data_IF_856257294060
#
_entry.id   IF_856257294060
#
_cell.length_a   1.000
_cell.length_b   1.000
_cell.length_c   1.000
_cell.angle_alpha   90.00
_cell.angle_beta   90.00
_cell.angle_gamma   90.00
#
_symmetry.space_group_name_H-M   'P 1'
#
loop_
_entity.id
_entity.type
_entity.pdbx_description
1 polymer ?
#
# COMPACT_ATOMS: atom_id res chain seq x y z
N UNK A 1 -21.19 -75.76 12.47
CA UNK A 1 -20.50 -74.34 12.11
C UNK A 1 -21.82 -73.71 11.78
N UNK A 2 -21.65 -72.32 13.18
CA UNK A 2 -22.73 -71.83 12.91
C UNK A 2 -22.36 -70.21 12.43
N UNK A 3 -22.84 -70.32 10.62
CA UNK A 3 -22.72 -69.48 9.82
C UNK A 3 -23.69 -67.95 10.48
N UNK A 4 -22.98 -66.99 10.57
CA UNK A 4 -22.90 -65.85 11.29
C UNK A 4 -23.49 -64.77 10.33
N UNK A 5 -24.95 -64.20 10.50
CA UNK A 5 -25.70 -63.86 9.68
C UNK A 5 -25.71 -62.12 10.71
N UNK A 6 -25.10 -61.85 11.81
CA UNK A 6 -24.81 -60.81 11.86
C UNK A 6 -24.55 -59.34 10.71
N UNK A 7 -25.41 -58.49 10.50
CA UNK A 7 -25.32 -57.40 9.68
C UNK A 7 -24.45 -56.11 10.53
N UNK A 8 -23.91 -56.62 11.59
CA UNK A 8 -23.80 -55.56 12.54
C UNK A 8 -21.79 -56.18 13.21
N UNK A 9 -20.80 -55.33 12.49
CA UNK A 9 -19.25 -55.53 12.68
C UNK A 9 -18.68 -55.45 13.42
N UNK A 10 -18.44 -56.40 14.32
CA UNK A 10 -17.37 -56.79 15.57
C UNK A 10 -16.04 -56.01 15.51
N UNK A 11 -15.63 -56.39 14.35
CA UNK A 11 -14.40 -55.52 14.81
C UNK A 11 -13.78 -54.43 13.63
N UNK A 12 -13.01 -53.42 13.87
CA UNK A 12 -12.16 -52.45 13.05
C UNK A 12 -11.84 -52.45 12.49
N UNK A 13 -12.11 -51.84 10.97
CA UNK A 13 -11.55 -52.21 10.19
C UNK A 13 -9.77 -51.43 9.55
N UNK A 14 -9.03 -51.62 9.23
CA UNK A 14 -7.67 -51.19 8.49
C UNK A 14 -7.75 -50.35 8.44
N UNK A 15 -6.77 -49.57 8.61
CA UNK A 15 -6.72 -47.78 8.13
C UNK A 15 -6.33 -47.89 6.49
N UNK A 16 -6.95 -47.85 5.72
CA UNK A 16 -7.19 -47.96 3.89
C UNK A 16 -6.57 -46.49 3.64
N UNK A 17 -5.55 -46.41 2.72
CA UNK A 17 -4.91 -45.53 2.29
C UNK A 17 -6.44 -44.22 1.50
N UNK A 18 -6.42 -43.47 1.43
CA UNK A 18 -7.48 -42.43 0.85
C UNK A 18 -7.32 -43.23 -0.24
N UNK A 19 -8.37 -43.11 -1.13
CA UNK A 19 -8.89 -43.30 -2.34
C UNK A 19 -7.77 -42.55 -3.60
N UNK A 20 -6.71 -42.78 -4.82
CA UNK A 20 -6.12 -41.92 -4.82
C UNK A 20 -6.42 -40.34 -5.93
N UNK A 21 -7.81 -40.88 -6.05
CA UNK A 21 -8.85 -39.74 -6.27
C UNK A 21 -9.10 -38.40 -5.84
N UNK A 22 -8.80 -38.44 -4.48
CA UNK A 22 -9.11 -37.95 -3.10
C UNK A 22 -7.25 -36.67 -2.44
N UNK A 23 -6.50 -37.81 -2.65
CA UNK A 23 -4.90 -36.92 -2.46
C UNK A 23 -4.20 -36.61 -4.02
N UNK A 24 -3.53 -35.68 -3.37
CA UNK A 24 -2.54 -34.95 -4.39
C UNK A 24 -3.63 -34.10 -5.24
N UNK A 25 -2.98 -33.43 -5.87
CA UNK A 25 -3.02 -32.72 -7.04
C UNK A 25 -5.06 -32.64 -7.59
N UNK A 26 -4.77 -33.79 -7.87
CA UNK A 26 -6.11 -33.91 -8.54
C UNK A 26 -7.25 -34.18 -7.68
N UNK A 27 -7.01 -34.55 -6.24
CA UNK A 27 -8.17 -34.65 -5.39
C UNK A 27 -8.16 -32.70 -5.21
N UNK A 28 -7.44 -32.80 -4.74
CA UNK A 28 -7.60 -30.76 -4.82
C UNK A 28 -8.02 -29.93 -5.82
N UNK A 29 -7.81 -30.05 -7.31
CA UNK A 29 -8.76 -29.64 -8.00
C UNK A 29 -10.04 -29.59 -7.82
N UNK A 30 -10.40 -31.20 -8.01
CA UNK A 30 -11.94 -31.61 -7.72
C UNK A 30 -12.92 -30.70 -6.35
N UNK A 31 -11.80 -30.71 -5.48
CA UNK A 31 -12.51 -30.36 -4.13
C UNK A 31 -12.41 -28.35 -3.99
N UNK A 32 -11.55 -27.90 -4.70
CA UNK A 32 -11.56 -26.55 -4.85
C UNK A 32 -12.14 -25.73 -6.05
N UNK A 33 -12.00 -26.39 -7.29
CA UNK A 33 -12.24 -25.51 -8.48
C UNK A 33 -13.54 -26.57 -9.37
N UNK A 34 -13.87 -27.88 -9.08
CA UNK A 34 -14.52 -28.43 -9.61
C UNK A 34 -15.55 -28.94 -8.42
N UNK A 35 -15.80 -28.84 -7.46
CA UNK A 35 -16.83 -29.34 -6.61
C UNK A 35 -18.14 -29.29 -6.94
N UNK A 36 -18.74 -28.49 -7.33
CA UNK A 36 -20.26 -28.21 -8.18
C UNK A 36 -20.58 -27.88 -9.85
N UNK A 37 -21.55 -27.87 -9.73
CA UNK A 37 -22.04 -27.27 -11.42
C UNK A 37 -21.77 -25.86 -11.02
N UNK A 38 -22.04 -25.09 -10.27
CA UNK A 38 -21.53 -23.51 -10.36
C UNK A 38 -20.09 -23.02 -10.40
N UNK A 39 -19.41 -23.73 -9.46
CA UNK A 39 -17.84 -23.92 -9.11
C UNK A 39 -17.14 -24.11 -10.71
N UNK A 40 -17.82 -25.28 -11.29
CA UNK A 40 -17.18 -25.70 -12.94
C UNK A 40 -17.63 -24.54 -13.48
N UNK A 41 -18.41 -23.90 -14.11
CA UNK A 41 -18.83 -22.84 -14.99
C UNK A 41 -17.88 -21.73 -14.38
N UNK A 42 -17.96 -21.41 -12.72
CA UNK A 42 -17.30 -20.33 -12.59
C UNK A 42 -15.51 -20.47 -12.48
N UNK A 43 -15.26 -21.77 -12.72
CA UNK A 43 -14.15 -22.20 -12.63
C UNK A 43 -13.43 -21.98 -14.43
N UNK A 44 -14.46 -22.23 -15.41
CA UNK A 44 -14.30 -22.16 -16.93
C UNK A 44 -14.23 -21.25 -17.10
N UNK A 45 -15.24 -19.90 -16.93
CA UNK A 45 -14.99 -18.93 -17.29
C UNK A 45 -13.99 -18.08 -16.64
N UNK A 46 -13.44 -18.19 -15.18
CA UNK A 46 -12.55 -17.18 -14.86
C UNK A 46 -11.44 -17.92 -15.88
N UNK A 47 -11.16 -18.98 -15.83
CA UNK A 47 -10.07 -19.58 -16.84
C UNK A 47 -9.77 -18.67 -18.38
N UNK A 48 -11.04 -19.09 -19.00
CA UNK A 48 -11.11 -18.15 -20.76
C UNK A 48 -11.10 -16.40 -19.86
N UNK A 49 -11.46 -16.40 -19.05
CA UNK A 49 -11.21 -14.40 -19.12
C UNK A 49 -9.77 -14.33 -18.97
N UNK A 50 -8.73 -15.39 -17.97
CA UNK A 50 -7.73 -15.05 -17.77
C UNK A 50 -6.88 -15.19 -19.14
N UNK A 51 -7.49 -15.89 -19.99
CA UNK A 51 -6.84 -16.84 -21.31
C UNK A 51 -7.09 -15.89 -22.16
N UNK A 52 -8.40 -14.51 -22.29
CA UNK A 52 -8.17 -13.25 -22.96
C UNK A 52 -7.15 -12.28 -22.48
N UNK A 53 -7.17 -12.35 -21.33
CA UNK A 53 -5.93 -11.28 -20.80
C UNK A 53 -4.61 -11.53 -21.04
N UNK A 54 -4.23 -12.87 -20.86
CA UNK A 54 -3.23 -13.39 -21.15
C UNK A 54 -2.87 -13.58 -22.60
N UNK A 55 -3.45 -13.50 -23.26
CA UNK A 55 -3.42 -13.83 -24.97
C UNK A 55 -3.35 -11.85 -25.82
N UNK A 56 -3.36 -10.94 -24.65
CA UNK A 56 -3.16 -10.01 -24.56
C UNK A 56 -2.07 -9.16 -24.42
N UNK A 57 -1.73 -9.35 -22.78
CA UNK A 57 -0.97 -9.15 -22.23
C UNK A 57 0.37 -9.55 -22.24
N UNK A 58 0.64 -10.64 -22.88
CA UNK A 58 1.86 -11.72 -22.53
C UNK A 58 2.89 -11.37 -23.79
N UNK A 59 2.32 -11.11 -25.40
CA UNK A 59 2.82 -10.13 -26.71
C UNK A 59 2.93 -8.81 -26.10
N UNK A 60 2.42 -8.20 -25.60
CA UNK A 60 2.96 -6.60 -25.04
C UNK A 60 3.96 -6.36 -24.69
N UNK A 61 4.30 -7.67 -23.38
CA UNK A 61 5.10 -7.41 -22.61
C UNK A 61 6.40 -7.93 -23.47
N UNK A 62 6.23 -8.75 -23.70
CA UNK A 62 7.30 -9.66 -24.08
C UNK A 62 8.00 -9.68 -25.76
N UNK A 63 6.89 -9.25 -26.89
CA UNK A 63 7.33 -8.46 -27.96
C UNK A 63 7.54 -7.10 -28.10
N UNK A 64 7.90 -6.37 -26.83
CA UNK A 64 7.87 -4.88 -26.96
C UNK A 64 9.34 -4.93 -27.00
N UNK A 65 9.99 -3.05 -26.72
CA UNK A 65 11.39 -3.00 -27.85
C UNK A 65 12.23 -2.05 -26.34
N UNK A 66 13.32 -3.28 -25.98
CA UNK A 66 14.46 -2.48 -24.52
C UNK A 66 14.88 -1.51 -25.14
N UNK A 67 15.31 -1.58 -26.87
CA UNK A 67 16.75 -0.26 -27.39
C UNK A 67 16.00 0.72 -27.87
N UNK A 68 15.84 1.66 -27.73
CA UNK A 68 15.57 3.11 -28.59
C UNK A 68 15.47 3.86 -27.91
N UNK A 69 16.50 5.45 -28.29
CA UNK A 69 16.52 7.25 -27.98
C UNK A 69 15.24 7.16 -28.09
N UNK A 70 14.41 6.92 -28.51
CA UNK A 70 12.92 8.03 -29.27
C UNK A 70 11.72 7.17 -28.84
N UNK A 71 10.15 7.54 -28.72
CA UNK A 71 9.59 7.04 -28.87
C UNK A 71 9.16 6.96 -30.14
N UNK A 72 9.24 7.54 -31.17
CA UNK A 72 9.28 7.74 -32.63
C UNK A 72 10.41 6.36 -33.36
N UNK A 73 11.31 6.45 -32.65
CA UNK A 73 12.25 4.97 -32.91
C UNK A 73 11.43 3.85 -32.44
N UNK A 74 11.22 3.95 -31.08
CA UNK A 74 10.08 2.54 -31.07
C UNK A 74 9.18 2.00 -31.83
N UNK A 75 8.36 3.03 -32.09
CA UNK A 75 7.42 3.13 -33.68
C UNK A 75 7.97 2.23 -34.52
N UNK A 76 9.21 3.22 -35.27
CA UNK A 76 9.67 2.64 -36.30
C UNK A 76 10.02 0.92 -35.99
N UNK A 77 10.82 1.03 -35.20
CA UNK A 77 10.99 -0.43 -34.93
C UNK A 77 10.30 -1.51 -35.03
N UNK A 78 8.48 -1.13 -34.44
CA UNK A 78 7.57 -1.75 -34.31
C UNK A 78 7.25 -1.88 -35.67
N UNK A 79 6.73 -0.95 -36.80
CA UNK A 79 6.94 -1.44 -37.95
C UNK A 79 7.70 -1.90 -39.01
N UNK A 80 8.73 -2.30 -38.89
CA UNK A 80 10.15 -2.57 -39.36
C UNK A 80 9.73 -4.34 -38.67
N UNK A 81 9.83 -4.38 -37.77
CA UNK A 81 9.57 -5.86 -36.98
C UNK A 81 8.18 -6.47 -37.24
N UNK A 82 7.06 -6.01 -37.08
CA UNK A 82 5.70 -6.90 -37.71
C UNK A 82 5.04 -6.12 -38.51
N UNK A 83 5.17 -5.44 -39.96
CA UNK A 83 4.90 -4.89 -40.73
C UNK A 83 3.76 -3.96 -40.55
N UNK A 84 2.64 -4.25 -39.56
CA UNK A 84 1.47 -3.69 -39.27
C UNK A 84 1.42 -2.52 -38.42
N UNK A 85 0.47 -1.85 -37.87
CA UNK A 85 0.31 -1.05 -36.94
C UNK A 85 0.54 -1.15 -35.69
N UNK A 86 1.01 -2.59 -35.03
CA UNK A 86 0.92 -3.43 -33.71
C UNK A 86 2.20 -2.71 -33.19
N UNK A 87 1.44 -2.11 -31.91
CA UNK A 87 2.71 -1.38 -30.87
C UNK A 87 2.30 -2.59 -29.74
N UNK A 88 3.29 -2.81 -29.08
CA UNK A 88 3.74 -3.52 -27.97
C UNK A 88 4.37 -2.71 -26.90
N UNK A 89 4.69 -3.07 -26.35
CA UNK A 89 5.42 -2.64 -24.64
C UNK A 89 6.82 -1.40 -25.23
N UNK A 90 6.88 -0.01 -25.28
CA UNK A 90 8.31 0.19 -25.53
C UNK A 90 9.07 0.20 -23.52
N UNK A 91 9.48 -0.44 -23.63
CA UNK A 91 10.47 -0.55 -22.16
C UNK A 91 11.63 0.18 -22.44
N UNK A 92 12.46 0.77 -23.48
CA UNK A 92 13.09 1.69 -23.36
C UNK A 92 12.84 3.19 -22.63
N UNK A 93 11.48 3.52 -22.87
CA UNK A 93 11.24 4.91 -21.77
C UNK A 93 11.05 4.44 -20.68
N UNK A 94 10.70 2.82 -20.25
CA UNK A 94 10.54 3.01 -18.78
C UNK A 94 12.01 2.69 -17.96
N UNK A 95 13.07 2.12 -19.00
CA UNK A 95 14.40 2.58 -18.50
C UNK A 95 15.04 3.68 -18.37
N UNK A 96 14.94 4.92 -19.39
CA UNK A 96 15.21 6.33 -19.86
C UNK A 96 14.52 6.94 -18.25
N UNK A 97 13.41 6.85 -18.33
CA UNK A 97 12.48 7.54 -17.28
C UNK A 97 12.50 6.86 -16.06
N UNK A 98 13.06 5.91 -15.46
CA UNK A 98 13.22 5.16 -14.08
C UNK A 98 13.25 5.55 -13.10
N UNK A 99 14.24 6.68 -12.63
CA UNK A 99 14.23 7.63 -11.98
C UNK A 99 13.25 8.37 -11.54
N UNK A 100 12.52 8.86 -12.59
CA UNK A 100 11.59 9.55 -12.67
C UNK A 100 10.52 9.12 -12.44
N UNK A 101 10.01 8.21 -12.97
CA UNK A 101 8.81 7.23 -12.39
C UNK A 101 8.83 7.18 -11.02
N UNK A 102 9.96 6.54 -10.36
CA UNK A 102 9.88 5.78 -9.16
C UNK A 102 10.20 7.33 -7.89
N UNK A 103 10.87 8.30 -8.49
CA UNK A 103 11.26 9.59 -7.29
C UNK A 103 10.54 10.74 -7.81
N UNK A 104 9.82 10.73 -8.86
CA UNK A 104 9.09 11.81 -9.90
C UNK A 104 9.93 13.02 -10.55
N UNK A 105 10.14 14.35 -10.07
CA UNK A 105 10.78 15.74 -10.59
C UNK A 105 11.94 15.78 -9.66
N UNK A 106 11.89 14.91 -8.25
CA UNK A 106 13.02 15.26 -7.43
C UNK A 106 14.64 15.28 -8.51
N UNK A 107 15.31 16.27 -7.69
CA UNK A 107 16.74 16.44 -8.31
C UNK A 107 17.23 15.05 -7.53
N UNK A 108 18.57 14.67 -8.07
CA UNK A 108 19.52 13.77 -7.12
C UNK A 108 19.93 13.61 -5.80
N UNK A 109 19.98 14.34 -5.39
CA UNK A 109 20.58 15.32 -4.21
C UNK A 109 19.44 15.25 -3.27
N UNK A 110 17.50 14.61 -3.26
CA UNK A 110 17.11 14.85 -2.63
C UNK A 110 16.43 13.64 -2.76
N UNK A 111 17.29 12.41 -3.41
CA UNK A 111 16.59 10.92 -3.52
C UNK A 111 16.38 10.45 -2.17
N UNK A 112 17.28 11.03 -1.25
CA UNK A 112 17.43 10.17 -0.33
C UNK A 112 15.95 10.55 1.41
N UNK A 113 14.91 11.40 0.47
CA UNK A 113 13.91 11.89 1.25
C UNK A 113 12.81 10.74 0.35
N UNK A 114 12.54 10.50 -0.31
CA UNK A 114 11.40 9.54 -0.75
C UNK A 114 12.12 8.58 -0.37
N UNK A 115 13.38 7.99 -0.36
CA UNK A 115 13.88 6.33 -0.03
C UNK A 115 13.54 6.43 1.89
N UNK A 116 14.10 7.15 2.34
CA UNK A 116 13.73 7.62 3.68
C UNK A 116 12.50 7.26 4.23
N UNK A 117 11.32 7.91 3.29
CA UNK A 117 9.93 8.07 3.28
C UNK A 117 9.55 6.26 3.38
N UNK A 118 10.47 5.82 2.18
CA UNK A 118 9.81 4.38 2.20
C UNK A 118 10.14 3.27 3.18
N UNK A 119 11.45 3.55 3.99
CA UNK A 119 11.73 3.09 4.97
C UNK A 119 10.95 3.30 6.02
N UNK A 120 10.13 4.76 6.72
CA UNK A 120 9.87 4.89 7.88
C UNK A 120 8.37 4.32 7.68
N UNK A 121 7.29 4.09 6.04
CA UNK A 121 6.50 3.36 5.85
C UNK A 121 6.43 1.90 6.30
N UNK A 122 7.60 1.07 5.38
CA UNK A 122 7.87 -0.22 5.97
C UNK A 122 7.92 -0.18 7.67
N UNK A 123 8.67 0.49 8.68
CA UNK A 123 8.97 0.64 9.75
C UNK A 123 7.28 0.79 10.55
N UNK A 124 6.28 1.81 10.03
CA UNK A 124 5.23 2.19 10.42
C UNK A 124 4.02 0.69 10.12
N UNK A 125 4.43 -0.15 8.92
CA UNK A 125 3.69 -0.90 8.72
C UNK A 125 3.85 -2.25 9.89
N UNK A 126 5.07 -2.37 10.22
CA UNK A 126 5.81 -3.85 10.24
C UNK A 126 4.66 -3.90 11.96
N UNK A 127 4.58 -3.05 13.03
CA UNK A 127 3.61 -3.52 14.10
C UNK A 127 2.36 -4.17 13.88
N UNK A 128 1.71 -3.71 12.48
CA UNK A 128 0.43 -4.23 12.15
C UNK A 128 0.53 -5.09 11.63
N UNK A 129 1.49 -5.44 10.77
CA UNK A 129 1.11 -7.17 9.76
C UNK A 129 2.20 -8.23 11.21
N UNK A 130 2.71 -7.68 11.82
CA UNK A 130 3.46 -8.51 12.74
C UNK A 130 2.72 -8.66 14.55
N UNK A 131 1.94 -9.61 14.71
CA UNK A 131 1.45 -9.24 16.09
C UNK A 131 3.10 -9.49 17.10
N UNK A 132 3.63 -9.88 17.20
CA UNK A 132 5.19 -10.57 17.54
C UNK A 132 6.02 -9.21 18.15
N UNK A 133 5.83 -8.28 17.56
CA UNK A 133 6.58 -6.78 17.45
C UNK A 133 6.41 -5.72 18.97
N UNK A 134 7.56 -5.04 19.26
CA UNK A 134 7.26 -4.41 20.77
C UNK A 134 6.19 -3.28 20.43
N UNK A 135 5.41 -3.05 21.16
CA UNK A 135 4.31 -2.35 21.65
C UNK A 135 4.74 -0.51 21.12
N UNK A 136 6.13 -0.71 21.69
CA UNK A 136 5.93 1.20 21.36
C UNK A 136 6.49 1.31 19.96
N UNK A 137 6.64 0.36 19.01
CA UNK A 137 6.62 0.70 17.53
C UNK A 137 5.23 0.86 16.68
N UNK A 138 4.28 1.07 17.72
CA UNK A 138 2.97 1.72 17.11
C UNK A 138 3.34 3.54 17.47
N UNK A 139 4.27 3.68 18.54
CA UNK A 139 4.92 5.64 17.86
C UNK A 139 5.40 6.02 17.22
N UNK A 140 6.18 5.41 16.14
CA UNK A 140 6.47 5.33 14.86
C UNK A 140 5.27 5.43 14.09
N UNK A 141 4.32 4.61 13.80
CA UNK A 141 3.55 4.70 13.25
C UNK A 141 2.77 5.62 13.53
N UNK A 142 2.05 6.29 14.81
CA UNK A 142 1.44 7.35 15.13
C UNK A 142 2.44 8.89 14.43
N UNK A 143 3.81 8.39 15.04
CA UNK A 143 4.51 9.78 14.33
C UNK A 143 4.50 10.04 12.76
N UNK A 144 4.49 8.88 12.10
CA UNK A 144 4.38 8.75 10.60
C UNK A 144 3.75 9.61 9.83
N UNK A 145 2.56 9.86 9.95
CA UNK A 145 1.80 10.53 9.99
C UNK A 145 2.35 12.68 9.61
N UNK A 146 3.16 12.71 11.12
CA UNK A 146 3.35 13.85 10.54
C UNK A 146 5.07 14.72 10.03
N UNK A 147 5.56 12.73 10.28
CA UNK A 147 6.89 13.12 9.85
C UNK A 147 7.16 12.79 8.32
N UNK A 148 6.39 11.88 7.59
CA UNK A 148 6.14 11.81 6.38
C UNK A 148 6.04 12.58 5.23
N UNK A 149 4.56 13.67 5.54
CA UNK A 149 4.60 14.63 4.64
C UNK A 149 5.77 15.43 5.06
N UNK A 150 6.44 16.03 6.09
CA UNK A 150 7.24 16.63 6.43
C UNK A 150 8.30 16.33 5.48
N UNK A 151 9.14 15.31 5.82
CA UNK A 151 9.78 14.80 4.52
C UNK A 151 9.87 14.74 3.16
N UNK A 152 8.69 14.83 2.61
CA UNK A 152 8.41 15.16 1.23
C UNK A 152 8.57 15.97 0.86
N UNK A 153 7.64 16.71 1.31
CA UNK A 153 7.48 18.48 1.10
C UNK A 153 8.65 19.55 1.48
N UNK A 154 8.98 19.10 2.70
CA UNK A 154 9.81 20.57 3.31
C UNK A 154 9.89 20.89 4.11
N UNK A 155 10.11 22.06 4.32
CA UNK A 155 10.32 23.29 5.32
C UNK A 155 10.68 23.08 6.96
N UNK A 156 10.44 23.93 7.82
CA UNK A 156 10.53 23.57 9.05
C UNK A 156 10.16 22.36 9.45
N UNK A 157 10.50 21.84 10.65
CA UNK A 157 10.95 21.20 11.54
C UNK A 157 9.32 21.48 12.40
N UNK A 158 9.20 22.37 12.55
CA UNK A 158 8.06 22.74 13.50
C UNK A 158 7.16 22.80 13.14
N UNK A 159 6.84 22.78 12.10
CA UNK A 159 5.74 22.73 11.11
C UNK A 159 4.88 21.82 11.68
N UNK A 160 5.29 20.26 11.35
CA UNK A 160 4.94 18.89 11.91
C UNK A 160 4.69 18.82 13.59
N UNK A 161 5.84 19.40 14.12
CA UNK A 161 5.81 19.20 15.79
C UNK A 161 4.42 19.98 16.21
N UNK A 162 4.55 21.12 15.91
CA UNK A 162 3.33 21.93 16.37
C UNK A 162 1.49 21.21 15.40
N UNK A 163 1.58 20.67 15.01
CA UNK A 163 0.55 20.18 13.91
C UNK A 163 0.57 19.07 15.06
N UNK A 164 1.22 18.43 15.59
CA UNK A 164 1.70 17.27 16.59
C UNK A 164 0.75 17.57 17.66
N UNK A 165 1.27 18.88 18.08
CA UNK A 165 0.81 19.43 19.61
C UNK A 165 -0.21 19.74 19.31
N UNK A 166 -1.10 20.55 17.72
CA UNK A 166 -2.39 20.64 18.35
C UNK A 166 -3.53 19.35 18.00
N UNK A 167 -2.95 17.78 17.99
CA UNK A 167 -3.92 16.55 17.89
C UNK A 167 -3.79 16.51 19.32
N UNK A 168 -2.42 16.48 20.11
CA UNK A 168 -1.85 16.56 21.53
C UNK A 168 -3.25 17.40 22.76
N UNK A 169 -3.13 18.59 22.16
CA UNK A 169 -4.47 19.75 23.02
C UNK A 169 -5.68 19.19 22.34
N UNK A 170 -6.18 19.14 21.12
CA UNK A 170 -7.74 18.12 21.29
C UNK A 170 -7.80 17.31 22.17
N UNK A 171 -6.88 16.24 22.03
CA UNK A 171 -6.81 15.01 23.11
C UNK A 171 -6.58 15.23 24.00
N UNK A 172 -6.72 16.31 25.13
CA UNK A 172 -6.19 16.56 26.30
C UNK A 172 -7.62 17.38 26.74
N UNK A 173 -8.28 18.42 25.98
CA UNK A 173 -9.69 19.29 25.95
C UNK A 173 -10.47 17.90 25.99
N UNK A 174 -10.37 17.01 25.11
CA UNK A 174 -11.33 15.99 25.28
C UNK A 174 -11.72 15.28 26.19
N UNK A 175 -10.46 14.57 27.28
CA UNK A 175 -9.96 14.14 28.56
C UNK A 175 -10.90 14.96 29.64
N UNK A 176 -10.64 16.39 29.23
CA UNK A 176 -11.57 17.25 30.51
C UNK A 176 -12.66 17.39 30.40
N UNK A 177 -13.32 16.97 28.84
CA UNK A 177 -14.76 17.27 28.82
C UNK A 177 -15.24 16.40 28.83
N UNK A 178 -15.05 14.92 28.65
CA UNK A 178 -15.62 13.82 28.55
C UNK A 178 -16.20 13.34 29.80
N UNK A 179 -15.70 13.55 30.91
CA UNK A 179 -16.26 13.33 32.06
C UNK A 179 -17.41 14.14 32.78
N UNK A 180 -17.70 15.13 32.32
CA UNK A 180 -18.31 16.73 32.76
C UNK A 180 -19.32 16.53 31.83
N UNK A 181 -19.51 16.47 30.52
CA UNK A 181 -20.21 16.68 29.47
C UNK A 181 -20.61 15.94 28.10
N UNK A 182 -20.08 14.76 28.39
CA UNK A 182 -20.39 13.39 27.73
C UNK A 182 -19.17 13.34 26.43
N UNK A 183 -19.07 12.42 25.98
CA UNK A 183 -18.37 11.83 25.09
C UNK A 183 -18.54 13.22 23.75
N UNK A 184 -19.82 13.56 23.29
CA UNK A 184 -19.98 13.67 21.94
C UNK A 184 -19.57 15.36 22.20
N UNK A 185 -19.96 15.83 23.26
CA UNK A 185 -19.37 17.24 23.72
C UNK A 185 -18.02 17.44 23.80
N UNK A 186 -17.33 16.75 24.51
CA UNK A 186 -15.76 16.31 24.04
C UNK A 186 -15.57 16.25 23.03
N UNK A 187 -15.73 15.37 21.91
CA UNK A 187 -15.21 15.38 20.45
C UNK A 187 -15.27 16.60 19.86
N UNK A 188 -16.72 17.22 20.31
CA UNK A 188 -16.55 18.99 19.68
C UNK A 188 -15.79 19.79 20.47
N UNK A 189 -15.50 19.68 21.70
CA UNK A 189 -14.56 21.10 22.20
C UNK A 189 -13.29 20.42 21.47
N UNK A 190 -13.06 19.60 21.70
CA UNK A 190 -11.36 18.57 21.58
C UNK A 190 -11.01 19.42 19.84
N UNK A 191 -12.17 19.22 19.34
CA UNK A 191 -12.06 19.42 17.75
C UNK A 191 -11.64 20.98 17.34
N UNK A 192 -12.79 21.54 18.13
CA UNK A 192 -12.15 23.21 17.88
C UNK A 192 -11.15 23.72 18.54
N UNK A 193 -10.85 22.99 19.37
CA UNK A 193 -9.64 23.56 20.70
C UNK A 193 -8.21 23.12 19.19
N UNK A 194 -8.25 21.81 18.79
CA UNK A 194 -7.37 21.43 17.78
C UNK A 194 -7.39 22.42 16.28
N UNK A 195 -8.40 22.90 16.23
CA UNK A 195 -8.65 23.68 14.71
C UNK A 195 -8.38 25.12 15.19
N UNK A 196 -8.67 25.99 16.67
CA UNK A 196 -7.99 26.92 16.93
C UNK A 196 -6.63 27.29 16.84
N UNK A 197 -5.93 25.55 17.48
CA UNK A 197 -4.49 25.80 17.51
C UNK A 197 -3.88 26.12 16.56
N UNK A 198 -4.52 24.81 15.40
CA UNK A 198 -3.73 25.01 13.72
C UNK A 198 -4.48 26.12 13.16
N UNK A 199 -5.02 26.98 13.38
CA UNK A 199 -5.66 28.19 12.24
C UNK A 199 -4.84 29.65 12.95
N UNK A 200 -4.69 29.49 14.28
CA UNK A 200 -4.54 31.05 14.88
C UNK A 200 -2.85 31.09 15.27
N UNK A 201 -2.59 29.74 16.06
CA UNK A 201 -1.35 29.93 17.10
C UNK A 201 0.01 29.11 16.63
N UNK A 202 -0.62 27.94 15.61
CA UNK A 202 0.87 26.98 15.07
C UNK A 202 1.82 27.50 14.34
N UNK A 203 1.22 28.54 13.68
CA UNK A 203 2.39 29.48 12.48
C UNK A 203 3.67 30.34 13.29
N UNK A 204 2.93 30.92 14.31
CA UNK A 204 3.23 32.02 15.09
C UNK A 204 4.24 31.34 15.79
N UNK A 205 3.98 30.05 16.46
CA UNK A 205 4.84 29.70 17.86
C UNK A 205 5.80 28.80 16.60
N UNK A 206 5.73 28.56 15.45
CA UNK A 206 6.58 27.25 14.58
C UNK A 206 7.30 28.25 14.04
N UNK A 207 6.96 29.66 14.07
CA UNK A 207 8.31 30.74 13.45
C UNK A 207 9.19 31.41 14.19
N UNK A 208 8.22 31.48 15.31
CA UNK A 208 9.36 31.59 16.71
C UNK A 208 9.94 30.77 17.18
N UNK A 209 9.81 29.34 16.60
CA UNK A 209 11.28 28.56 17.44
C UNK A 209 11.68 28.29 16.10
N UNK A 210 11.26 28.59 15.09
CA UNK A 210 12.21 28.64 13.96
C UNK A 210 13.31 29.56 14.13
N UNK A 211 12.70 30.95 14.69
CA UNK A 211 14.09 31.97 14.83
C UNK A 211 15.28 31.28 15.58
N UNK A 212 14.96 30.89 16.61
CA UNK A 212 15.61 30.27 18.17
C UNK A 212 16.39 29.17 17.41
N UNK A 213 15.90 28.11 16.76
CA UNK A 213 16.54 26.34 16.71
C UNK A 213 16.54 26.85 14.68
N UNK A 214 17.05 26.80 13.94
CA UNK A 214 16.78 26.94 12.29
C UNK A 214 17.11 25.52 11.95
N UNK A 215 15.36 24.75 11.65
CA UNK A 215 15.78 23.52 11.15
C UNK A 215 14.96 23.44 10.37
N UNK A 216 15.64 23.75 8.90
CA UNK A 216 14.67 23.36 7.62
C UNK A 216 15.60 22.79 6.64
N UNK A 217 14.38 22.13 5.82
CA UNK A 217 14.89 21.25 4.83
C UNK A 217 14.10 21.97 3.49
N UNK A 218 14.98 21.99 2.31
CA UNK A 218 14.26 22.12 0.69
C UNK A 218 13.25 22.34 0.93
N UNK A 219 11.96 23.44 0.35
CA UNK A 219 10.60 23.09 0.21
C UNK A 219 10.83 22.18 -1.07
N UNK A 220 10.25 21.48 -1.33
CA UNK A 220 9.66 20.82 -3.03
C UNK A 220 8.36 21.23 -3.19
N UNK A 221 7.67 22.04 -4.47
CA UNK A 221 6.53 22.09 -4.73
C UNK A 221 5.99 21.01 -5.24
N UNK A 222 4.64 20.98 -5.08
CA UNK A 222 3.35 20.08 -5.14
C UNK A 222 3.99 19.19 -6.44
N UNK A 223 4.22 20.01 -7.57
CA UNK A 223 4.10 19.86 -8.82
C UNK A 223 5.38 18.90 -9.48
N UNK A 224 6.30 18.85 -8.26
CA UNK A 224 7.34 17.91 -8.28
C UNK A 224 6.99 16.91 -7.51
N UNK A 225 5.91 16.57 -6.93
CA UNK A 225 5.62 15.38 -6.56
C UNK A 225 4.73 14.46 -7.36
N UNK A 226 5.30 13.94 -8.48
CA UNK A 226 5.12 13.08 -9.40
C UNK A 226 5.25 11.80 -9.46
N UNK A 227 4.49 10.91 -9.87
CA UNK A 227 4.89 9.37 -10.55
C UNK A 227 4.35 8.56 -9.21
N UNK A 228 5.62 7.47 -8.62
CA UNK A 228 5.28 6.42 -7.46
C UNK A 228 5.14 7.19 -6.21
N UNK A 229 5.84 8.60 -5.66
CA UNK A 229 6.24 9.15 -4.64
C UNK A 229 4.57 9.85 -4.52
N UNK A 230 3.83 10.00 -5.31
CA UNK A 230 2.37 10.67 -5.14
C UNK A 230 1.83 9.69 -4.90
N UNK A 231 1.63 8.85 -5.67
CA UNK A 231 0.56 7.31 -4.85
C UNK A 231 0.89 6.72 -3.45
N UNK A 232 2.04 6.73 -3.30
CA UNK A 232 2.71 5.93 -1.92
C UNK A 232 2.22 7.18 -1.04
N UNK A 233 2.10 8.44 -1.51
CA UNK A 233 2.33 9.63 0.24
C UNK A 233 0.56 9.51 0.15
N UNK A 234 -0.17 9.45 -0.97
CA UNK A 234 -1.83 9.18 -0.44
C UNK A 234 -2.02 8.00 0.09
N UNK A 235 -1.90 6.97 -0.48
CA UNK A 235 -2.10 5.55 -0.01
C UNK A 235 -2.11 5.92 1.76
N UNK A 236 -1.08 5.82 2.40
CA UNK A 236 -0.43 5.66 3.26
C UNK A 236 -0.99 7.01 4.50
N UNK A 237 -1.00 8.20 4.07
CA UNK A 237 -1.70 9.25 5.04
C UNK A 237 -3.63 8.34 5.06
N UNK A 238 -3.75 7.68 4.04
CA UNK A 238 -4.90 7.01 4.29
C UNK A 238 -5.08 6.12 4.84
N UNK A 239 -3.60 5.05 5.10
CA UNK A 239 -3.81 3.74 5.54
C UNK A 239 -3.92 4.01 7.26
N UNK A 240 -2.89 4.84 7.22
CA UNK A 240 -2.08 4.73 8.98
C UNK A 240 -3.26 6.07 9.35
N UNK A 241 -3.68 6.91 8.78
CA UNK A 241 -5.08 8.05 9.52
C UNK A 241 -6.36 7.18 9.51
N UNK A 242 -6.49 5.98 8.89
CA UNK A 242 -7.60 4.85 9.42
C UNK A 242 -7.15 3.84 10.21
N UNK A 243 -6.31 3.95 11.07
CA UNK A 243 -6.07 3.52 11.79
C UNK A 243 -6.69 3.52 13.53
N UNK A 244 -7.17 2.77 14.13
CA UNK A 244 -8.41 3.43 14.82
C UNK A 244 -7.40 3.53 16.37
#
# INVERSE_FOLDING_TARGET
>A
MPEDFSYVRTDMLPEKAPPASEVGVQGWLRQNLFSSVSNTILTIVSGFLIFLVLSNMLPWIFLGVWNAESLTECRQIFRERYGDDTEYACWAVVKHRWHQIIFGYYAPAQYWRPILGFILICASLAPILYPGLPRWMFWITLASIFIYPWLIWGGTVWTPIMAAMGAGLGYVAYRIIEPRLGAYLGVAIGFVAAVIWWNLISDTFAETAQAVIPATIESVTSLNLAGFVLSITIGIVAIVASLP
#
